data_IF_471403175950
#
_entry.id   IF_471403175950
#
_cell.length_a   1.000
_cell.length_b   1.000
_cell.length_c   1.000
_cell.angle_alpha   90.00
_cell.angle_beta   90.00
_cell.angle_gamma   90.00
#
_symmetry.space_group_name_H-M   'P 1'
#
loop_
_entity.id
_entity.type
_entity.pdbx_description
1 polymer ?
#
# COMPACT_ATOMS: atom_id res chain seq x y z
N UNK A 1 -20.35 -29.47 19.60
CA UNK A 1 -20.30 -28.47 19.07
C UNK A 1 -18.59 -28.58 19.22
N UNK A 2 -17.93 -28.57 18.02
CA UNK A 2 -16.12 -28.35 18.12
C UNK A 2 -15.71 -27.71 18.43
N UNK A 3 -14.96 -27.24 19.50
CA UNK A 3 -14.04 -26.28 20.37
C UNK A 3 -13.30 -25.51 18.77
N UNK A 4 -12.87 -26.42 18.53
CA UNK A 4 -11.70 -26.02 17.29
C UNK A 4 -11.95 -25.38 16.34
N UNK A 5 -13.34 -25.39 15.63
CA UNK A 5 -13.97 -24.69 14.82
C UNK A 5 -14.06 -23.07 15.06
N UNK A 6 -14.46 -23.11 16.79
CA UNK A 6 -14.47 -21.46 17.03
C UNK A 6 -13.14 -20.73 17.23
N UNK A 7 -12.52 -21.98 17.55
CA UNK A 7 -10.71 -21.14 17.95
C UNK A 7 -10.19 -20.89 16.15
N UNK A 8 -10.53 -21.12 15.48
CA UNK A 8 -10.02 -20.87 13.71
C UNK A 8 -10.78 -20.16 13.21
N UNK A 9 -12.30 -19.71 13.55
CA UNK A 9 -12.90 -18.24 13.55
C UNK A 9 -12.43 -17.11 14.02
N UNK A 10 -12.39 -17.36 15.29
CA UNK A 10 -11.75 -16.37 16.08
C UNK A 10 -10.67 -15.85 15.33
N UNK A 11 -9.60 -17.18 15.37
CA UNK A 11 -8.05 -16.23 14.95
C UNK A 11 -8.32 -15.87 13.40
N UNK A 12 -9.03 -16.23 12.49
CA UNK A 12 -9.18 -15.55 11.28
C UNK A 12 -9.82 -14.04 11.33
N UNK A 13 -11.08 -13.95 12.40
CA UNK A 13 -11.17 -12.94 12.66
C UNK A 13 -10.05 -11.66 13.04
N UNK A 14 -9.61 -12.20 14.08
CA UNK A 14 -8.50 -11.28 14.53
C UNK A 14 -7.71 -10.88 13.87
N UNK A 15 -7.22 -11.74 13.33
CA UNK A 15 -6.32 -11.21 11.64
C UNK A 15 -6.89 -10.31 11.07
N UNK A 16 -7.91 -10.86 10.57
CA UNK A 16 -8.85 -9.80 9.86
C UNK A 16 -8.71 -8.13 10.36
N UNK A 17 -9.01 -8.51 11.27
CA UNK A 17 -9.27 -7.19 12.01
C UNK A 17 -7.46 -6.47 11.98
N UNK A 18 -6.77 -7.17 12.56
CA UNK A 18 -5.33 -6.63 12.62
C UNK A 18 -5.01 -5.93 10.98
N UNK A 19 -5.32 -6.94 10.11
CA UNK A 19 -5.41 -6.42 8.53
C UNK A 19 -5.60 -5.21 8.30
N UNK A 20 -7.02 -4.92 8.71
CA UNK A 20 -7.69 -3.97 9.19
C UNK A 20 -7.34 -2.79 9.31
N UNK A 21 -6.81 -2.59 10.58
CA UNK A 21 -6.34 -1.79 11.09
C UNK A 21 -4.83 -1.26 10.84
N UNK A 22 -4.71 -2.37 10.29
CA UNK A 22 -3.02 -2.06 9.76
C UNK A 22 -3.17 -0.55 8.09
N UNK A 23 -3.78 -1.68 7.60
CA UNK A 23 -4.61 -1.20 6.15
C UNK A 23 -5.04 0.66 6.48
N UNK A 24 -5.97 0.32 7.43
CA UNK A 24 -6.54 1.92 8.00
C UNK A 24 -5.50 2.87 8.20
N UNK A 25 -3.96 2.59 8.97
CA UNK A 25 -3.32 3.38 9.47
C UNK A 25 -2.26 3.63 8.16
N UNK A 26 -1.94 2.67 7.60
CA UNK A 26 -1.03 2.86 6.07
C UNK A 26 -1.88 4.07 5.23
N UNK A 27 -3.04 4.09 4.67
CA UNK A 27 -4.04 4.60 4.28
C UNK A 27 -3.83 6.57 5.08
N UNK A 28 -4.06 6.50 5.94
CA UNK A 28 -4.01 7.54 6.81
C UNK A 28 -2.57 8.03 7.19
N UNK A 29 -1.45 7.34 6.77
CA UNK A 29 0.42 7.67 6.82
C UNK A 29 0.40 7.91 5.46
N UNK A 30 -0.08 7.42 4.56
CA UNK A 30 0.52 7.93 3.07
C UNK A 30 -0.23 9.42 2.94
N UNK A 31 -1.23 9.37 3.34
CA UNK A 31 -2.00 10.56 3.09
C UNK A 31 -1.11 11.66 3.83
N UNK A 32 -0.69 11.70 4.94
CA UNK A 32 0.23 12.84 5.71
C UNK A 32 1.61 13.01 5.25
N UNK A 33 2.47 11.39 4.83
CA UNK A 33 3.59 11.50 4.13
C UNK A 33 3.81 12.15 3.21
N UNK A 34 2.72 11.50 1.52
CA UNK A 34 2.71 11.65 0.39
C UNK A 34 1.83 12.94 0.09
N UNK A 35 1.00 13.22 0.72
CA UNK A 35 0.02 14.18 0.17
C UNK A 35 -1.07 13.86 -0.77
N UNK A 36 -1.42 12.78 -0.30
CA UNK A 36 -2.04 11.69 -1.93
C UNK A 36 -3.08 11.08 -1.51
N UNK A 37 -4.61 11.04 -1.53
CA UNK A 37 -5.20 10.22 -1.28
C UNK A 37 -4.95 8.94 -2.40
N UNK A 38 -4.95 7.83 -1.13
CA UNK A 38 -5.04 6.49 -2.12
C UNK A 38 -6.38 6.11 -2.38
N UNK A 39 -7.41 6.43 -1.90
CA UNK A 39 -8.49 5.81 -2.54
C UNK A 39 -9.13 6.51 -3.62
N UNK A 40 -8.70 7.83 -4.23
CA UNK A 40 -8.83 8.75 -5.27
C UNK A 40 -7.79 8.19 -6.28
N UNK A 41 -6.51 7.59 -5.91
CA UNK A 41 -5.46 7.35 -6.64
C UNK A 41 -5.83 6.01 -7.52
N UNK A 42 -6.26 5.26 -6.10
CA UNK A 42 -6.90 4.04 -7.06
C UNK A 42 -7.75 3.98 -8.14
N UNK A 43 -8.76 4.79 -8.48
CA UNK A 43 -9.69 5.13 -9.17
C UNK A 43 -9.39 6.38 -10.34
N UNK A 44 -8.42 7.04 -10.09
CA UNK A 44 -7.54 7.78 -11.20
C UNK A 44 -6.92 7.23 -12.45
N UNK A 45 -6.84 8.32 -13.08
CA UNK A 45 -6.15 7.21 -14.74
C UNK A 45 -4.99 6.83 -14.26
N UNK A 46 -4.59 5.49 -15.30
CA UNK A 46 -3.37 5.41 -15.26
C UNK A 46 -1.70 6.37 -15.39
N UNK A 47 -2.55 7.84 -16.29
CA UNK A 47 -1.32 8.35 -15.73
C UNK A 47 -0.93 9.29 -14.55
N UNK A 48 -2.05 9.53 -14.46
CA UNK A 48 -1.82 9.79 -12.40
C UNK A 48 -1.20 8.94 -11.53
N UNK A 49 -1.67 7.64 -12.03
CA UNK A 49 -0.78 6.39 -11.28
C UNK A 49 0.40 6.14 -11.46
N UNK A 50 0.95 6.51 -12.64
CA UNK A 50 1.87 6.50 -13.02
C UNK A 50 2.62 8.07 -12.32
N UNK A 51 2.57 9.08 -12.07
CA UNK A 51 2.72 9.97 -12.00
C UNK A 51 3.10 9.99 -10.13
N UNK A 52 2.50 9.33 -9.86
CA UNK A 52 2.24 8.95 -8.08
C UNK A 52 3.48 8.00 -7.66
N UNK A 53 3.22 6.79 -8.79
CA UNK A 53 4.54 5.81 -8.70
C UNK A 53 5.96 6.29 -8.67
N UNK A 54 6.49 7.88 -9.31
CA UNK A 54 7.56 8.34 -9.42
C UNK A 54 7.49 8.90 -8.60
N UNK A 55 6.39 9.82 -7.70
CA UNK A 55 6.76 10.15 -6.56
C UNK A 55 7.14 9.66 -5.33
N UNK A 56 6.44 8.55 -5.26
CA UNK A 56 6.35 7.50 -4.18
C UNK A 56 7.97 6.97 -4.14
N UNK A 57 8.70 6.46 -5.36
CA UNK A 57 9.72 5.92 -5.89
C UNK A 57 10.90 7.03 -5.19
N UNK A 58 10.66 8.12 -5.44
CA UNK A 58 11.36 9.33 -5.56
C UNK A 58 11.37 9.94 -2.99
N UNK A 59 10.12 9.34 -2.99
CA UNK A 59 10.26 9.58 -1.59
C UNK A 59 10.77 8.07 -0.96
N UNK A 60 10.60 7.25 -1.31
CA UNK A 60 11.22 5.65 -0.78
C UNK A 60 13.20 6.16 -0.65
N UNK A 61 13.47 6.73 -1.88
CA UNK A 61 15.10 6.77 -1.98
C UNK A 61 15.75 7.80 -1.28
N UNK A 62 15.13 8.72 -1.02
CA UNK A 62 14.96 9.68 0.41
C UNK A 62 15.25 9.40 0.99
N UNK A 63 14.18 8.43 1.66
CA UNK A 63 14.36 7.81 3.27
C UNK A 63 15.41 6.92 3.12
N UNK A 64 15.66 6.36 2.27
CA UNK A 64 16.53 5.51 2.24
C UNK A 64 17.69 6.14 2.78
N UNK A 65 18.03 6.75 1.73
CA UNK A 65 19.56 7.65 1.79
C UNK A 65 19.40 8.26 3.46
N UNK A 66 18.43 8.94 3.91
CA UNK A 66 18.34 9.07 5.32
C UNK A 66 18.79 8.06 6.39
N UNK A 67 18.05 6.75 6.09
CA UNK A 67 18.61 5.54 6.67
C UNK A 67 19.93 5.23 6.94
N UNK A 68 20.49 5.31 5.25
CA UNK A 68 22.18 5.10 5.14
C UNK A 68 22.83 6.05 5.75
N UNK A 69 22.52 6.90 6.08
CA UNK A 69 23.36 8.42 6.70
C UNK A 69 23.07 8.28 8.23
N UNK A 70 22.23 7.36 8.65
CA UNK A 70 21.89 7.82 10.05
C UNK A 70 21.28 9.05 10.70
N UNK A 71 20.57 9.60 9.40
CA UNK A 71 19.83 10.95 9.90
C UNK A 71 18.75 10.63 10.67
N UNK A 72 18.78 11.53 11.51
CA UNK A 72 17.70 11.54 12.62
C UNK A 72 16.57 11.46 12.32
N UNK A 73 16.02 12.18 11.65
CA UNK A 73 14.96 12.27 10.70
C UNK A 73 14.13 10.66 10.29
N UNK A 74 15.17 9.93 9.62
CA UNK A 74 14.97 8.86 9.44
C UNK A 74 13.87 7.83 10.41
N UNK A 75 12.60 7.45 9.34
CA UNK A 75 11.81 6.58 10.21
C UNK A 75 11.40 5.08 9.04
N UNK A 76 11.43 4.30 9.86
CA UNK A 76 11.34 2.88 9.43
C UNK A 76 10.17 2.72 9.03
N UNK A 77 8.87 3.31 9.90
CA UNK A 77 7.40 2.84 9.39
C UNK A 77 7.22 3.86 8.14
N UNK A 78 7.66 5.26 8.35
CA UNK A 78 7.56 6.00 6.66
C UNK A 78 7.88 5.22 5.49
N UNK A 79 9.32 4.63 5.62
CA UNK A 79 9.34 3.76 4.47
C UNK A 79 9.12 2.89 3.99
N UNK A 80 8.07 1.60 5.55
CA UNK A 80 7.40 0.69 5.49
C UNK A 80 5.80 1.73 4.68
N UNK A 81 5.55 2.38 4.79
CA UNK A 81 4.01 2.86 4.33
C UNK A 81 4.76 3.20 2.58
N UNK A 82 5.43 3.61 2.47
CA UNK A 82 5.75 4.23 1.13
C UNK A 82 6.08 3.05 0.53
N UNK A 83 6.48 2.10 0.90
CA UNK A 83 6.82 0.80 0.39
C UNK A 83 5.32 0.14 -0.07
N UNK A 84 4.61 -0.14 0.75
CA UNK A 84 3.39 -0.98 0.67
C UNK A 84 2.54 0.04 -0.40
N UNK A 85 2.04 1.06 -0.24
CA UNK A 85 1.22 2.31 -1.18
C UNK A 85 1.96 1.74 -2.62
N UNK A 86 3.55 2.11 -3.28
CA UNK A 86 3.60 1.65 -4.59
C UNK A 86 3.79 0.30 -4.98
N UNK A 87 3.66 -0.48 -3.54
CA UNK A 87 2.97 -1.91 -4.33
C UNK A 87 1.49 -2.20 -4.95
N UNK A 88 0.79 -1.10 -3.88
CA UNK A 88 -0.71 -1.23 -4.20
C UNK A 88 -0.48 -0.99 -5.12
N UNK A 89 -0.67 -0.01 -5.54
CA UNK A 89 -0.36 1.31 -6.67
C UNK A 89 0.14 -0.05 -7.91
N UNK A 90 1.21 -0.37 -7.70
CA UNK A 90 1.76 -1.40 -9.26
C UNK A 90 0.65 -2.53 -9.31
N UNK A 91 0.31 -3.00 -7.85
CA UNK A 91 -0.68 -4.14 -8.55
C UNK A 91 -1.82 -3.57 -8.87
N UNK A 92 -2.32 -2.51 -8.75
CA UNK A 92 -3.63 -1.86 -9.58
C UNK A 92 -3.45 -1.96 -10.58
N UNK A 93 -2.38 -1.27 -11.54
CA UNK A 93 -2.22 -1.09 -13.00
C UNK A 93 -1.92 -2.40 -13.68
N UNK A 94 -1.19 -3.60 -13.00
CA UNK A 94 -1.28 -5.16 -13.33
C UNK A 94 -2.21 -6.21 -13.81
N UNK A 95 -3.60 -5.66 -12.41
CA UNK A 95 -4.94 -6.61 -13.24
C UNK A 95 -5.38 -5.79 -14.02
N UNK A 96 -5.51 -4.73 -14.28
CA UNK A 96 -6.33 -3.78 -14.98
C UNK A 96 -5.36 -4.31 -16.56
N UNK A 97 -4.26 -4.45 -17.14
CA UNK A 97 -4.37 -5.09 -18.25
C UNK A 97 -4.57 -6.63 -18.80
N UNK A 98 -4.72 -7.23 -17.98
CA UNK A 98 -5.05 -8.02 -18.25
C UNK A 98 -6.36 -8.64 -19.04
N UNK A 99 -7.34 -7.81 -18.08
CA UNK A 99 -8.88 -7.67 -18.85
C UNK A 99 -9.18 -7.00 -19.96
N UNK A 100 -8.39 -6.17 -20.64
CA UNK A 100 -8.30 -5.93 -21.95
C UNK A 100 -7.72 -6.69 -23.38
N UNK A 101 -7.57 -7.98 -23.21
CA UNK A 101 -7.38 -8.52 -23.85
C UNK A 101 -8.28 -9.55 -24.34
N UNK A 102 -9.10 -9.81 -23.15
CA UNK A 102 -10.16 -11.00 -23.64
C UNK A 102 -11.81 -10.58 -24.54
N UNK A 103 -11.50 -9.39 -25.49
CA UNK A 103 -12.80 -8.72 -26.37
C UNK A 103 -12.42 -8.92 -27.52
N UNK A 104 -11.17 -9.40 -28.01
CA UNK A 104 -10.81 -9.52 -29.30
C UNK A 104 -10.61 -10.79 -29.68
N UNK A 105 -11.91 -11.97 -29.73
CA UNK A 105 -11.75 -13.07 -30.77
C UNK A 105 -12.98 -13.41 -31.08
#
# INVERSE_FOLDING_TARGET
MNTSSLESARTAFLAARTQDRLNAMQRIALRMIAGMDMDELMIASDAEKQRASCRLERLIERERLKGVSGHWSYDLNRHIALKQSLDMLTRSTRGRTQTHRKHEA
#
